data_IF_815337093389
#
_entry.id   IF_815337093389
#
_cell.length_a   1.000
_cell.length_b   1.000
_cell.length_c   1.000
_cell.angle_alpha   90.00
_cell.angle_beta   90.00
_cell.angle_gamma   90.00
#
_symmetry.space_group_name_H-M   'P 1'
#
loop_
_entity.id
_entity.type
_entity.pdbx_description
1 polymer ?
#
# COMPACT_ATOMS: atom_id res chain seq x y z
N UNK A 1 0.93 1.80 3.59
CA UNK A 1 0.64 2.95 3.69
C UNK A 1 1.78 3.82 4.83
N UNK A 2 1.82 2.92 6.27
CA UNK A 2 2.85 3.85 7.27
C UNK A 2 4.19 4.21 6.78
N UNK A 3 4.71 3.21 5.85
CA UNK A 3 6.15 3.60 5.88
C UNK A 3 6.31 4.76 4.90
N UNK A 4 4.99 4.74 3.83
CA UNK A 4 5.12 6.27 2.86
C UNK A 4 4.93 7.14 3.44
N UNK A 5 3.85 7.34 4.62
CA UNK A 5 3.63 8.11 5.23
C UNK A 5 4.34 9.05 6.32
N UNK A 6 5.34 8.26 6.68
CA UNK A 6 6.33 8.69 7.49
C UNK A 6 7.76 9.03 6.35
N UNK A 7 7.48 8.87 5.16
CA UNK A 7 8.41 9.19 4.22
C UNK A 7 7.65 10.63 4.30
N UNK A 8 6.74 10.73 4.03
CA UNK A 8 6.19 12.12 3.89
C UNK A 8 6.41 13.08 4.78
N UNK A 9 5.96 12.85 5.94
CA UNK A 9 6.08 13.40 7.07
C UNK A 9 7.23 14.14 7.90
N UNK A 10 8.37 13.21 6.88
CA UNK A 10 9.73 13.58 7.41
C UNK A 10 10.54 14.72 6.26
N UNK A 11 9.54 14.91 4.84
CA UNK A 11 10.02 15.73 4.04
C UNK A 11 9.92 17.15 4.23
N UNK A 12 10.80 18.28 4.08
CA UNK A 12 11.04 19.22 4.56
C UNK A 12 9.84 20.04 3.90
N UNK A 13 8.65 20.71 4.85
CA UNK A 13 7.69 21.56 4.16
C UNK A 13 6.58 20.67 4.33
N UNK A 14 6.36 19.84 4.81
CA UNK A 14 5.12 18.86 4.70
C UNK A 14 4.72 18.04 5.91
N UNK A 15 3.20 18.19 5.66
CA UNK A 15 2.19 17.96 7.31
C UNK A 15 1.27 16.92 7.12
N UNK A 16 1.50 15.87 7.74
CA UNK A 16 -0.03 15.12 7.75
C UNK A 16 -1.60 15.92 8.05
N UNK A 17 -2.24 15.98 7.07
CA UNK A 17 -3.53 16.42 7.10
C UNK A 17 -4.14 15.74 8.34
N UNK A 18 -3.88 14.35 8.70
CA UNK A 18 -4.38 13.65 10.26
C UNK A 18 -5.58 12.77 9.86
N UNK A 19 -6.17 12.67 8.51
CA UNK A 19 -6.91 11.81 7.89
C UNK A 19 -6.48 11.17 6.49
N UNK A 20 -7.37 9.59 6.86
CA UNK A 20 -6.47 8.60 6.18
C UNK A 20 -8.03 8.09 5.49
N UNK A 21 -8.24 8.46 3.98
CA UNK A 21 -9.47 8.25 3.17
C UNK A 21 -9.77 6.59 2.51
N UNK A 22 -10.58 5.95 2.78
CA UNK A 22 -10.94 4.92 2.41
C UNK A 22 -12.85 4.57 1.68
N UNK A 23 -12.83 3.88 0.67
CA UNK A 23 -13.73 3.74 0.37
C UNK A 23 -15.41 3.38 1.72
N UNK A 24 -16.46 4.17 1.61
CA UNK A 24 -17.13 3.98 2.51
C UNK A 24 -17.00 4.74 3.76
N UNK A 25 -15.63 5.30 3.80
CA UNK A 25 -15.28 6.43 5.39
C UNK A 25 -16.46 6.60 5.85
N UNK A 26 -17.82 6.98 5.85
CA UNK A 26 -18.87 7.83 5.66
C UNK A 26 -19.40 9.26 6.11
N UNK A 27 -18.31 9.98 4.89
CA UNK A 27 -18.26 10.70 4.10
C UNK A 27 -18.69 10.50 3.03
N UNK A 28 -19.76 11.37 2.86
CA UNK A 28 -20.51 11.47 0.82
C UNK A 28 -19.35 11.85 0.34
N UNK A 29 -19.46 11.95 -1.01
CA UNK A 29 -18.97 12.28 -2.22
C UNK A 29 -18.43 13.52 -1.58
N UNK A 30 -19.31 14.57 -1.51
CA UNK A 30 -19.14 16.22 -0.94
C UNK A 30 -18.64 16.22 0.42
N UNK A 31 -18.80 15.56 1.07
CA UNK A 31 -17.99 15.50 2.30
C UNK A 31 -16.47 15.47 2.56
N UNK A 32 -16.25 14.04 1.53
CA UNK A 32 -14.91 14.01 0.74
C UNK A 32 -14.27 15.10 0.33
N UNK A 33 -14.42 15.78 -0.49
CA UNK A 33 -14.56 17.24 -1.70
C UNK A 33 -14.07 18.44 -0.83
N UNK A 34 -15.00 18.45 0.10
CA UNK A 34 -14.86 19.59 1.32
C UNK A 34 -13.56 19.45 2.15
N UNK A 35 -13.49 18.04 2.28
CA UNK A 35 -12.04 17.99 2.77
C UNK A 35 -10.74 18.04 2.48
N UNK A 36 -10.73 17.67 1.02
CA UNK A 36 -9.60 17.84 0.05
C UNK A 36 -9.54 19.40 -0.13
N UNK A 37 -10.50 19.79 0.02
CA UNK A 37 -10.35 21.03 -0.78
C UNK A 37 -9.75 22.21 0.20
N UNK A 38 -9.60 21.48 1.72
CA UNK A 38 -9.50 22.29 3.01
C UNK A 38 -8.00 21.87 3.75
N UNK A 39 -7.47 20.92 2.46
CA UNK A 39 -6.10 20.74 3.30
C UNK A 39 -5.54 21.69 2.33
N UNK A 40 -4.68 22.52 3.39
CA UNK A 40 -3.51 23.41 2.83
C UNK A 40 -2.16 23.62 2.23
N UNK A 41 -1.59 23.83 1.04
CA UNK A 41 -0.33 23.72 0.11
C UNK A 41 0.66 22.95 1.41
N UNK A 42 1.42 22.35 0.86
CA UNK A 42 2.46 21.01 1.75
C UNK A 42 2.01 20.10 2.66
N UNK A 43 0.75 20.29 2.95
CA UNK A 43 -0.31 19.07 3.61
C UNK A 43 -0.21 17.75 2.64
N UNK A 44 -0.36 16.63 3.14
CA UNK A 44 -0.34 15.16 2.21
C UNK A 44 -1.53 14.96 3.16
N UNK A 45 -1.96 13.35 2.59
CA UNK A 45 -3.35 12.63 3.05
C UNK A 45 -2.62 11.52 2.26
N UNK A 46 -3.50 10.34 2.91
CA UNK A 46 -3.06 9.17 2.93
C UNK A 46 -4.10 8.18 2.36
N UNK A 47 -4.20 7.66 1.44
CA UNK A 47 -5.23 6.68 0.80
C UNK A 47 -5.54 5.51 0.52
N UNK A 48 -6.82 4.69 0.59
CA UNK A 48 -6.98 3.31 -0.43
C UNK A 48 -7.95 3.66 -1.28
N UNK A 49 -7.80 4.65 -2.06
CA UNK A 49 -8.87 5.02 -3.24
C UNK A 49 -8.54 4.09 -4.14
N UNK A 50 -9.34 3.05 -5.10
CA UNK A 50 -8.99 2.67 -6.27
C UNK A 50 -8.96 4.02 -7.29
N UNK A 51 -8.63 3.75 -8.53
CA UNK A 51 -8.63 4.66 -9.47
C UNK A 51 -9.91 4.99 -10.56
N UNK A 52 -10.36 6.31 -10.53
CA UNK A 52 -11.21 6.46 -11.32
C UNK A 52 -11.12 8.02 -12.30
N UNK A 53 -11.13 8.19 -13.40
CA UNK A 53 -11.15 9.40 -13.91
C UNK A 53 -11.81 10.82 -13.00
N UNK A 54 -12.91 10.26 -12.99
CA UNK A 54 -13.53 11.41 -12.14
C UNK A 54 -12.79 12.07 -10.77
N UNK A 55 -11.99 11.12 -10.29
CA UNK A 55 -11.09 11.56 -8.76
C UNK A 55 -10.31 11.61 -9.56
N UNK A 56 -9.41 11.51 -10.42
CA UNK A 56 -7.78 11.93 -10.86
C UNK A 56 -8.55 13.81 -11.59
N UNK A 57 -9.42 14.17 -12.19
CA UNK A 57 -9.55 15.14 -12.50
C UNK A 57 -10.35 15.99 -11.41
N UNK A 58 -10.77 15.23 -10.55
CA UNK A 58 -10.96 16.67 -9.07
C UNK A 58 -9.67 16.59 -8.60
N UNK A 59 -8.95 15.85 -8.65
CA UNK A 59 -6.99 15.99 -7.94
C UNK A 59 -6.47 16.68 -8.09
N UNK A 60 -6.59 16.96 -9.86
CA UNK A 60 -5.66 17.50 -10.81
C UNK A 60 -6.19 19.03 -10.52
N UNK A 61 -7.68 19.15 -10.82
CA UNK A 61 -8.11 20.66 -10.33
C UNK A 61 -7.69 21.08 -9.19
N UNK A 62 -7.78 20.26 -8.16
CA UNK A 62 -7.28 20.90 -6.79
C UNK A 62 -5.39 21.13 -6.54
N UNK A 63 -4.81 20.33 -7.43
CA UNK A 63 -3.21 20.93 -7.74
C UNK A 63 -2.74 19.75 -6.73
N UNK A 64 -3.16 18.46 -6.73
CA UNK A 64 -2.69 17.13 -6.04
C UNK A 64 -1.86 16.42 -6.82
N UNK A 65 -0.04 15.89 -6.39
CA UNK A 65 0.21 15.15 -6.54
C UNK A 65 0.12 14.00 -6.26
N UNK A 66 0.17 12.80 -6.95
CA UNK A 66 0.14 11.33 -6.44
C UNK A 66 1.19 10.66 -6.21
N UNK A 67 1.01 9.74 -5.14
CA UNK A 67 2.45 8.99 -5.17
C UNK A 67 1.69 7.63 -4.78
N UNK A 68 1.85 6.58 -5.54
CA UNK A 68 1.23 4.88 -6.03
C UNK A 68 1.94 4.22 -5.35
N UNK A 69 2.27 3.79 -3.59
CA UNK A 69 2.95 3.00 -3.11
C UNK A 69 2.84 1.48 -3.45
N UNK A 70 3.04 0.89 -4.25
CA UNK A 70 2.62 -0.66 -4.32
C UNK A 70 3.84 -1.23 -3.41
N UNK A 71 3.66 -3.15 -3.04
CA UNK A 71 4.25 -3.75 -2.66
C UNK A 71 4.43 -5.01 -3.33
N UNK A 72 5.32 -5.91 -3.45
CA UNK A 72 4.97 -7.48 -4.21
C UNK A 72 3.20 -7.81 -3.84
N UNK A 73 2.30 -8.62 -4.39
CA UNK A 73 1.27 -8.49 -3.94
C UNK A 73 0.85 -10.18 -2.84
N UNK A 74 1.92 -10.79 -3.57
CA UNK A 74 2.35 -12.22 -3.09
C UNK A 74 2.88 -12.02 -0.91
N UNK A 75 3.18 -10.53 -1.13
CA UNK A 75 3.16 -10.23 0.89
C UNK A 75 2.40 -9.62 0.92
N UNK A 76 1.45 -8.78 0.00
CA UNK A 76 0.09 -8.23 0.91
C UNK A 76 -0.80 -9.13 1.05
N UNK A 77 -1.10 -10.42 0.22
CA UNK A 77 -1.63 -11.53 0.55
C UNK A 77 -1.54 -12.33 1.86
N UNK A 78 -0.06 -12.71 1.98
CA UNK A 78 0.40 -13.09 3.26
C UNK A 78 0.16 -12.18 4.64
N UNK A 79 0.70 -10.86 4.31
CA UNK A 79 0.28 -9.80 5.50
C UNK A 79 -1.23 -9.66 5.92
N UNK A 80 -1.98 -9.93 4.87
CA UNK A 80 -3.66 -9.58 4.85
C UNK A 80 -4.08 -10.99 5.47
N UNK A 81 -3.63 -11.71 5.82
CA UNK A 81 -4.09 -12.82 6.77
C UNK A 81 -3.33 -13.00 7.92
N UNK A 82 -2.22 -12.12 7.90
CA UNK A 82 -1.75 -12.15 9.53
C UNK A 82 -2.40 -10.72 9.99
N UNK A 83 -2.91 -10.16 9.46
CA UNK A 83 -3.55 -8.55 9.92
C UNK A 83 -4.98 -8.91 10.34
N UNK A 84 -5.55 -9.92 9.48
CA UNK A 84 -7.63 -10.40 9.73
C UNK A 84 -7.47 -11.26 10.99
N UNK A 85 -6.63 -12.33 10.61
CA UNK A 85 -6.77 -13.39 11.87
C UNK A 85 -6.19 -13.01 12.72
N UNK A 86 -4.82 -12.85 12.79
CA UNK A 86 -4.17 -12.55 13.96
C UNK A 86 -3.97 -11.36 14.94
N UNK A 87 -4.06 -9.77 13.95
CA UNK A 87 -4.15 -8.61 14.45
C UNK A 87 -4.84 -8.71 16.49
N UNK A 88 -4.51 -7.36 17.30
CA UNK A 88 -5.45 -7.56 18.15
C UNK A 88 -6.63 -6.49 17.81
N UNK A 89 -7.91 -6.65 18.21
CA UNK A 89 -9.13 -6.04 17.98
C UNK A 89 -9.50 -4.97 18.79
N UNK A 90 -9.37 -3.24 17.83
CA UNK A 90 -8.83 -2.17 18.09
C UNK A 90 -9.56 -1.39 17.55
N UNK A 91 -10.40 -0.58 18.19
CA UNK A 91 -11.58 0.32 17.69
C UNK A 91 -11.23 1.12 16.33
N UNK A 92 -9.71 1.31 15.99
CA UNK A 92 -8.99 1.66 14.67
C UNK A 92 -9.34 0.55 13.59
N UNK A 93 -10.24 -1.17 13.67
CA UNK A 93 -9.90 -1.51 12.54
C UNK A 93 -11.36 -1.99 12.93
N UNK A 94 -12.61 -1.68 12.97
CA UNK A 94 -13.89 -1.88 13.21
C UNK A 94 -14.83 -2.17 11.77
N UNK A 95 -14.28 -1.06 11.43
CA UNK A 95 -14.49 -2.11 9.41
C UNK A 95 -14.65 -3.16 9.12
N UNK A 96 -13.30 -3.62 9.79
CA UNK A 96 -13.07 -5.01 9.12
C UNK A 96 -13.75 -5.90 10.09
N UNK A 97 -14.22 -6.18 11.06
CA UNK A 97 -14.94 -6.91 11.96
C UNK A 97 -15.19 -8.29 11.09
N UNK A 98 -16.01 -8.10 10.19
CA UNK A 98 -16.95 -9.35 9.40
C UNK A 98 -15.58 -10.08 8.96
N UNK A 99 -14.61 -9.27 8.27
CA UNK A 99 -13.55 -10.42 7.48
C UNK A 99 -12.86 -10.87 8.56
N UNK A 100 -12.62 -10.21 9.32
CA UNK A 100 -11.74 -10.63 10.79
C UNK A 100 -12.68 -11.81 11.50
N UNK A 101 -13.93 -11.88 11.74
CA UNK A 101 -14.82 -13.11 12.16
C UNK A 101 -14.79 -13.93 10.70
N UNK A 102 -14.89 -14.11 9.51
CA UNK A 102 -14.40 -14.71 8.69
C UNK A 102 -12.96 -15.72 8.70
N UNK A 103 -12.15 -14.67 8.79
CA UNK A 103 -10.99 -15.70 9.11
C UNK A 103 -10.37 -16.05 10.07
N UNK A 104 -10.95 -15.56 11.37
CA UNK A 104 -10.39 -16.52 12.51
C UNK A 104 -11.52 -18.16 12.40
N UNK A 105 -12.45 -17.82 11.51
CA UNK A 105 -13.29 -19.17 11.21
C UNK A 105 -12.48 -19.80 10.44
N UNK A 106 -11.42 -19.86 9.60
CA UNK A 106 -11.01 -20.56 8.87
C UNK A 106 -9.73 -21.24 9.57
N UNK A 107 -9.89 -22.85 9.43
CA UNK A 107 -9.12 -23.33 10.54
C UNK A 107 -7.63 -23.31 10.36
N UNK A 108 -6.97 -23.22 8.79
CA UNK A 108 -5.64 -23.49 8.29
C UNK A 108 -5.11 -22.04 8.22
N UNK A 109 -4.13 -21.90 7.65
CA UNK A 109 -3.34 -20.90 7.47
C UNK A 109 -3.27 -21.05 5.70
N UNK A 110 -3.43 -21.98 5.11
CA UNK A 110 -3.76 -22.54 3.50
C UNK A 110 -5.19 -21.75 3.39
N UNK A 111 -6.16 -22.00 3.79
CA UNK A 111 -7.37 -21.91 3.32
C UNK A 111 -7.35 -20.44 3.71
N UNK A 112 -6.81 -19.22 4.82
CA UNK A 112 -6.63 -18.13 4.82
C UNK A 112 -6.29 -17.15 3.63
N UNK A 113 -5.38 -18.05 3.53
CA UNK A 113 -4.52 -17.59 1.93
C UNK A 113 -5.15 -17.64 0.96
N UNK A 114 -5.79 -19.01 0.91
CA UNK A 114 -6.34 -18.73 -0.48
C UNK A 114 -7.58 -17.78 -0.81
N UNK A 115 -8.32 -17.57 0.48
CA UNK A 115 -9.56 -16.49 0.64
C UNK A 115 -8.79 -15.06 0.40
N UNK A 116 -7.19 -15.07 0.97
CA UNK A 116 -6.59 -13.63 0.68
C UNK A 116 -6.34 -13.07 -0.72
N UNK A 117 -5.90 -14.40 -1.61
CA UNK A 117 -5.76 -14.60 -2.55
C UNK A 117 -6.58 -14.54 -3.89
N UNK A 118 -7.89 -15.05 -3.82
CA UNK A 118 -9.01 -14.58 -4.23
C UNK A 118 -9.58 -13.82 -4.11
N UNK A 119 -9.79 -13.62 -2.91
CA UNK A 119 -10.94 -12.57 -2.24
C UNK A 119 -12.03 -13.63 -1.96
N UNK A 120 -13.45 -12.94 -0.94
CA UNK A 120 -14.40 -13.36 -0.56
C UNK A 120 -15.39 -11.89 -0.58
N UNK A 121 -16.23 -12.07 -1.64
CA UNK A 121 -17.27 -10.90 -2.48
C UNK A 121 -18.43 -11.08 -1.23
N UNK A 122 -19.27 -12.17 -0.47
CA UNK A 122 -19.67 -11.80 0.42
C UNK A 122 -19.30 -11.28 1.87
N UNK A 123 -17.85 -10.84 2.08
CA UNK A 123 -17.86 -10.09 3.06
C UNK A 123 -17.23 -8.84 2.63
N UNK A 124 -17.19 -8.66 0.94
CA UNK A 124 -16.74 -7.15 0.80
C UNK A 124 -14.84 -7.36 0.41
N UNK A 125 -14.41 -8.50 1.18
CA UNK A 125 -12.99 -8.42 0.54
C UNK A 125 -12.82 -8.88 -1.54
N UNK A 126 -12.03 -8.14 -1.53
CA UNK A 126 -11.50 -8.30 -3.25
C UNK A 126 -10.19 -8.99 -3.22
N UNK A 127 -9.97 -10.14 -4.28
CA UNK A 127 -9.05 -10.66 -4.70
C UNK A 127 -7.81 -9.58 -5.07
N UNK A 128 -6.54 -9.98 -4.67
CA UNK A 128 -5.46 -9.78 -5.26
C UNK A 128 -5.11 -9.11 -6.83
N UNK A 129 -5.76 -9.59 -7.49
CA UNK A 129 -5.91 -9.15 -8.74
C UNK A 129 -6.88 -8.16 -9.42
N UNK A 130 -7.93 -8.40 -8.55
CA UNK A 130 -8.90 -7.30 -8.81
C UNK A 130 -8.39 -6.06 -8.02
N UNK A 131 -7.77 -6.23 -6.60
CA UNK A 131 -7.26 -4.93 -6.18
C UNK A 131 -6.34 -4.31 -7.04
N UNK A 132 -5.30 -5.05 -7.30
CA UNK A 132 -4.38 -4.86 -7.94
C UNK A 132 -5.18 -3.86 -9.45
N UNK A 133 -5.51 -4.58 -10.11
CA UNK A 133 -6.25 -3.94 -11.24
C UNK A 133 -7.05 -2.60 -11.14
N UNK A 134 -7.36 -2.29 -9.62
CA UNK A 134 -8.38 -1.35 -9.69
C UNK A 134 -7.44 -0.22 -8.91
N UNK A 135 -5.85 -0.46 -8.88
CA UNK A 135 -5.09 0.41 -8.54
C UNK A 135 -4.10 0.85 -9.34
N UNK A 136 -3.77 -0.37 -10.29
CA UNK A 136 -2.74 0.02 -11.40
C UNK A 136 -2.59 1.41 -12.08
N UNK A 137 -4.29 1.56 -12.79
CA UNK A 137 -4.16 2.72 -13.52
C UNK A 137 -3.61 4.59 -13.09
N UNK A 138 -3.03 4.23 -11.82
CA UNK A 138 -3.28 5.99 -11.34
C UNK A 138 -1.83 5.78 -11.38
N UNK A 139 -0.81 4.92 -11.91
CA UNK A 139 0.32 4.96 -12.64
C UNK A 139 0.53 5.05 -13.82
N UNK A 140 -0.61 4.53 -14.88
CA UNK A 140 -0.69 4.80 -15.68
C UNK A 140 -1.29 6.42 -16.57
N UNK A 141 -1.63 6.99 -15.44
CA UNK A 141 -2.00 8.65 -15.27
C UNK A 141 -1.52 9.50 -14.35
N UNK A 142 -0.15 9.32 -14.11
CA UNK A 142 1.11 10.44 -14.17
C UNK A 142 1.36 10.48 -12.29
N UNK A 143 0.90 9.47 -11.79
CA UNK A 143 1.11 9.18 -9.85
C UNK A 143 2.78 8.59 -9.88
N UNK A 144 3.67 8.98 -9.16
CA UNK A 144 4.87 8.24 -9.03
C UNK A 144 4.60 7.39 -8.32
N UNK A 145 4.89 6.31 -9.46
CA UNK A 145 4.52 4.40 -8.64
C UNK A 145 5.91 4.45 -7.69
N UNK A 146 6.15 4.34 -6.46
CA UNK A 146 6.77 3.70 -5.64
C UNK A 146 6.66 2.00 -5.37
N UNK A 147 7.69 1.42 -5.10
CA UNK A 147 7.98 -0.04 -4.75
C UNK A 147 8.36 0.08 -3.12
N UNK A 148 7.33 -0.61 -2.48
CA UNK A 148 8.02 -1.18 -0.72
C UNK A 148 9.02 -1.04 -0.72
N UNK A 149 9.86 -2.51 -1.84
CA UNK A 149 10.73 -3.23 -1.61
C UNK A 149 11.79 -2.00 -1.78
N UNK A 150 12.05 -0.84 -2.75
CA UNK A 150 12.24 0.40 -2.94
C UNK A 150 12.78 1.10 -2.10
N UNK A 151 11.67 1.56 -0.60
CA UNK A 151 11.51 2.15 0.09
C UNK A 151 12.22 1.75 1.41
N UNK A 152 12.09 1.01 1.39
CA UNK A 152 12.01 -0.26 3.04
C UNK A 152 13.79 0.05 3.37
N UNK A 153 14.33 -0.32 2.94
CA UNK A 153 15.72 0.00 3.15
C UNK A 153 16.81 -1.14 3.82
N UNK A 154 17.19 -1.20 4.22
CA UNK A 154 18.12 -2.54 4.84
C UNK A 154 17.16 -3.13 6.06
N UNK A 155 16.55 -2.51 6.71
CA UNK A 155 15.89 -2.82 8.03
C UNK A 155 14.75 -3.51 7.75
N UNK A 156 14.56 -3.54 6.11
CA UNK A 156 13.43 -4.01 5.83
C UNK A 156 13.75 -5.56 4.63
N UNK A 157 15.17 -5.59 4.49
CA UNK A 157 15.89 -6.08 3.62
C UNK A 157 15.96 -5.66 1.86
N UNK A 158 15.98 -4.56 1.79
CA UNK A 158 15.91 -3.70 1.11
C UNK A 158 17.77 -3.24 0.76
N UNK A 159 17.80 -1.76 -0.16
CA UNK A 159 19.44 -1.78 0.27
C UNK A 159 19.48 -0.01 0.41
N UNK A 160 20.28 0.43 0.89
CA UNK A 160 20.62 1.49 1.28
C UNK A 160 20.88 2.65 0.49
N UNK A 161 21.11 2.31 -0.95
CA UNK A 161 20.80 2.99 -2.18
C UNK A 161 19.74 3.26 -2.74
N UNK A 162 19.22 2.30 -2.65
CA UNK A 162 17.76 2.12 -3.22
C UNK A 162 16.73 3.16 -2.74
N UNK A 163 16.71 3.08 -1.46
CA UNK A 163 16.49 3.81 -0.16
C UNK A 163 16.58 5.23 -0.97
N UNK A 164 17.76 6.10 -0.81
CA UNK A 164 18.11 7.21 -0.56
C UNK A 164 16.98 7.32 -2.20
N UNK A 165 17.86 7.08 -3.24
CA UNK A 165 17.16 7.08 -4.48
C UNK A 165 16.06 7.06 -4.56
N UNK A 166 15.22 6.65 -3.89
CA UNK A 166 13.45 6.27 -3.53
C UNK A 166 12.78 7.53 -3.00
N UNK A 167 14.06 8.13 -2.27
CA UNK A 167 13.86 9.26 -1.12
C UNK A 167 13.61 10.24 -2.28
N UNK A 168 14.88 10.09 -2.27
CA UNK A 168 15.27 11.78 -3.56
C UNK A 168 14.11 11.93 -4.83
N UNK A 169 13.48 10.42 -5.47
CA UNK A 169 12.70 10.58 -6.59
C UNK A 169 11.41 11.10 -5.93
N UNK A 170 10.65 10.67 -4.97
CA UNK A 170 9.57 11.26 -4.32
C UNK A 170 9.30 12.33 -3.82
N UNK A 171 10.77 13.40 -3.74
CA UNK A 171 10.86 14.49 -2.94
C UNK A 171 10.80 15.70 -3.95
N UNK A 172 11.74 14.93 -5.52
CA UNK A 172 11.80 15.67 -6.25
C UNK A 172 10.07 15.73 -7.21
N UNK A 173 9.68 14.21 -7.66
CA UNK A 173 8.03 14.26 -7.89
C UNK A 173 7.39 15.83 -7.08
N UNK A 174 7.45 16.07 -5.78
CA UNK A 174 6.58 16.75 -4.85
C UNK A 174 7.16 18.49 -5.40
N UNK A 175 8.41 18.88 -5.59
CA UNK A 175 8.88 19.28 -6.15
C UNK A 175 9.65 20.12 -4.52
N UNK A 176 10.22 19.29 -4.18
CA UNK A 176 11.15 19.39 -2.70
C UNK A 176 12.23 19.14 -3.11
N UNK A 177 13.37 19.99 -2.80
CA UNK A 177 14.64 20.34 -2.69
C UNK A 177 15.24 19.18 -1.56
N UNK A 178 15.70 18.70 -1.66
CA UNK A 178 16.53 17.84 -0.83
C UNK A 178 17.68 17.20 -1.05
N UNK A 179 19.09 17.38 -0.41
CA UNK A 179 19.77 16.86 -0.71
C UNK A 179 20.42 15.48 -0.27
N UNK A 180 21.64 14.51 -1.13
CA UNK A 180 21.50 12.97 -0.71
C UNK A 180 21.60 13.03 1.00
N UNK A 181 22.62 13.94 1.98
CA UNK A 181 22.54 13.19 3.35
C UNK A 181 20.95 13.62 3.59
N UNK A 182 20.36 14.51 3.33
CA UNK A 182 18.98 14.62 4.09
C UNK A 182 18.04 13.46 3.74
N UNK A 183 18.21 12.97 2.12
CA UNK A 183 17.46 11.54 1.79
C UNK A 183 17.90 10.47 2.95
N UNK A 184 19.29 10.50 3.17
CA UNK A 184 19.73 9.72 4.25
C UNK A 184 19.22 9.76 5.01
N UNK A 185 19.04 10.58 5.96
CA UNK A 185 18.68 11.08 7.19
C UNK A 185 17.19 10.59 7.32
N UNK A 186 16.54 11.18 6.55
CA UNK A 186 15.01 10.63 5.75
C UNK A 186 15.07 8.94 5.90
N UNK A 187 15.61 8.02 5.49
CA UNK A 187 15.62 6.83 5.04
C UNK A 187 15.91 6.31 6.78
N UNK A 188 16.94 6.78 7.37
CA UNK A 188 16.83 6.11 8.48
C UNK A 188 16.33 6.19 9.39
N UNK A 189 14.88 6.64 9.37
CA UNK A 189 13.97 7.49 10.54
C UNK A 189 12.38 6.81 9.66
N UNK A 190 12.63 6.26 8.59
CA UNK A 190 11.03 5.89 7.93
C UNK A 190 10.52 4.81 8.60
N UNK A 191 11.05 3.48 8.70
CA UNK A 191 11.34 2.26 9.42
C UNK A 191 11.18 2.62 11.00
N UNK A 192 9.74 2.06 11.13
CA UNK A 192 9.30 1.68 12.81
C UNK A 192 8.21 0.46 13.37
N UNK A 193 8.70 -0.03 14.03
CA UNK A 193 8.14 -1.14 14.69
C UNK A 193 6.96 -0.59 15.26
N UNK A 194 6.99 0.38 15.78
CA UNK A 194 5.80 0.98 16.36
C UNK A 194 4.60 1.31 15.55
N UNK A 195 4.66 1.05 14.08
CA UNK A 195 3.49 1.34 13.00
C UNK A 195 2.20 0.49 13.46
N UNK A 196 1.17 0.60 13.11
CA UNK A 196 0.00 -0.11 13.75
C UNK A 196 -0.53 -1.37 12.98
N UNK A 197 0.11 -1.28 11.78
CA UNK A 197 0.19 -2.71 11.27
C UNK A 197 1.62 -3.07 11.01
N UNK A 198 2.59 -3.03 11.74
CA UNK A 198 3.84 -3.13 12.34
C UNK A 198 3.74 -5.10 12.17
N UNK A 199 4.03 -5.86 11.28
CA UNK A 199 4.15 -7.29 11.35
C UNK A 199 6.09 -8.04 11.77
N UNK A 200 6.28 -7.73 10.51
CA UNK A 200 7.79 -7.70 9.97
C UNK A 200 8.07 -6.96 8.99
N UNK A 201 7.62 -6.30 8.27
CA UNK A 201 8.03 -5.36 7.24
C UNK A 201 9.33 -5.35 6.83
N UNK A 202 9.39 -6.97 6.13
CA UNK A 202 10.51 -7.28 5.32
C UNK A 202 10.04 -7.76 4.27
N UNK A 203 10.81 -7.68 3.00
CA UNK A 203 10.31 -8.13 1.46
C UNK A 203 10.59 -9.83 1.51
N UNK A 204 9.93 -10.48 0.51
CA UNK A 204 9.77 -12.01 0.34
C UNK A 204 9.32 -12.76 1.13
N UNK A 205 8.34 -12.44 2.37
CA UNK A 205 8.56 -13.74 3.30
C UNK A 205 7.14 -14.36 2.71
N UNK A 206 6.61 -14.14 1.61
CA UNK A 206 5.30 -14.84 0.80
C UNK A 206 6.07 -16.26 0.59
N UNK A 207 7.35 -16.58 0.62
CA UNK A 207 8.19 -18.06 0.33
C UNK A 207 8.15 -18.40 1.47
N UNK A 208 8.14 -18.45 2.09
CA UNK A 208 7.88 -18.85 3.86
C UNK A 208 6.84 -19.27 3.98
N UNK A 209 5.54 -18.82 3.07
CA UNK A 209 3.89 -19.27 3.59
C UNK A 209 3.12 -20.18 2.18
N UNK A 210 3.67 -19.62 0.61
CA UNK A 210 2.86 -20.50 -0.64
C UNK A 210 3.73 -22.13 -0.82
N UNK A 211 2.23 -22.66 -0.80
CA UNK A 211 2.59 -23.77 -1.33
C UNK A 211 2.66 -23.58 -2.81
N UNK A 212 3.13 -24.70 -3.86
CA UNK A 212 2.26 -24.80 -4.99
C UNK A 212 1.16 -24.63 -5.93
N UNK A 213 -0.28 -25.07 -4.73
CA UNK A 213 -1.11 -25.05 -5.22
C UNK A 213 -1.63 -23.20 -5.18
N UNK A 214 -0.69 -22.48 -4.31
CA UNK A 214 -0.97 -20.87 -4.20
C UNK A 214 -0.12 -20.31 -4.79
N UNK A 215 0.83 -20.64 -5.25
CA UNK A 215 1.55 -20.59 -6.52
C UNK A 215 0.28 -20.25 -7.92
N UNK A 216 0.31 -21.92 -8.09
CA UNK A 216 -0.92 -22.04 -9.40
C UNK A 216 -2.04 -21.25 -9.10
N UNK A 217 -2.80 -21.02 -8.18
CA UNK A 217 -3.95 -19.76 -8.15
C UNK A 217 -3.51 -18.27 -8.08
N UNK A 218 -2.11 -18.06 -7.07
CA UNK A 218 -2.09 -16.47 -7.59
C UNK A 218 -1.53 -16.45 -9.03
N UNK A 219 -0.58 -17.36 -10.06
CA UNK A 219 -0.55 -17.23 -11.33
C UNK A 219 -1.53 -16.62 -12.44
N UNK A 220 -3.07 -17.88 -11.93
CA UNK A 220 -4.47 -17.51 -12.62
C UNK A 220 -4.68 -16.29 -12.21
N UNK A 221 -4.55 -15.48 -11.16
CA UNK A 221 -5.18 -14.07 -9.99
C UNK A 221 -4.26 -12.85 -10.27
N UNK A 222 -3.26 -13.07 -10.76
CA UNK A 222 -2.28 -12.01 -10.56
C UNK A 222 -0.94 -12.01 -10.87
N UNK A 223 -0.76 -13.09 -12.23
CA UNK A 223 0.74 -13.78 -13.10
C UNK A 223 1.09 -12.52 -13.92
N UNK A 224 0.10 -12.06 -15.03
CA UNK A 224 0.19 -10.88 -15.51
C UNK A 224 0.33 -9.41 -14.60
N UNK A 225 -0.15 -9.41 -13.90
CA UNK A 225 0.68 -8.25 -12.59
C UNK A 225 1.74 -8.24 -12.07
N UNK A 226 2.02 -9.43 -11.75
CA UNK A 226 3.36 -9.73 -11.37
C UNK A 226 5.03 -9.43 -12.41
N UNK A 227 4.30 -9.59 -13.32
CA UNK A 227 5.10 -9.31 -14.93
C UNK A 227 5.12 -7.86 -15.44
N UNK A 228 3.86 -7.43 -15.25
CA UNK A 228 3.89 -6.11 -15.70
C UNK A 228 4.49 -5.21 -14.76
N UNK A 229 4.40 -5.53 -13.29
CA UNK A 229 5.20 -4.80 -11.93
C UNK A 229 6.85 -5.73 -12.38
N UNK A 230 7.27 -6.17 -13.11
CA UNK A 230 8.58 -6.61 -12.70
C UNK A 230 9.29 -7.46 -11.67
N UNK A 231 7.71 -8.19 -11.16
CA UNK A 231 7.92 -8.81 -9.94
C UNK A 231 9.22 -10.32 -10.63
N UNK A 232 8.01 -10.57 -11.80
CA UNK A 232 8.59 -12.11 -12.39
C UNK A 232 9.03 -11.53 -13.76
N UNK A 233 9.41 -11.99 -14.57
CA UNK A 233 10.11 -12.33 -15.99
C UNK A 233 9.11 -13.33 -16.81
N UNK A 234 8.08 -14.25 -16.43
CA UNK A 234 7.64 -15.11 -16.69
C UNK A 234 6.55 -15.80 -16.13
N UNK A 235 5.82 -16.63 -16.26
CA UNK A 235 4.84 -17.16 -15.74
C UNK A 235 5.53 -18.51 -15.08
N UNK A 236 6.29 -19.00 -15.53
CA UNK A 236 7.52 -20.01 -14.62
C UNK A 236 8.04 -19.34 -13.11
N UNK A 237 7.23 -19.56 -12.32
CA UNK A 237 8.24 -18.91 -10.84
C UNK A 237 7.45 -19.81 -10.23
#
# INVERSE_FOLDING_TARGET
>A
THLIERCMALLPGMRPAGYHLRPGSGRDVGNSLRFLASIGHGCFVTAHLPFSGERLSLLEQMGYRHVLLIRDPRDIAVSLVFFLARAPMTRRFAKDTEKRRFFRQLPTFDERLTAAISGVPSIGLDGIGAKLSSFLPWADHGSLLVRFEDLVGEQGGGTRDRQIRTISRIAAHLGIGISESQASSIGSRIYSRRAGTFRKGEIGDWRNHFSDRHKSLFKEVAGKALIELGYESSMDW
#
